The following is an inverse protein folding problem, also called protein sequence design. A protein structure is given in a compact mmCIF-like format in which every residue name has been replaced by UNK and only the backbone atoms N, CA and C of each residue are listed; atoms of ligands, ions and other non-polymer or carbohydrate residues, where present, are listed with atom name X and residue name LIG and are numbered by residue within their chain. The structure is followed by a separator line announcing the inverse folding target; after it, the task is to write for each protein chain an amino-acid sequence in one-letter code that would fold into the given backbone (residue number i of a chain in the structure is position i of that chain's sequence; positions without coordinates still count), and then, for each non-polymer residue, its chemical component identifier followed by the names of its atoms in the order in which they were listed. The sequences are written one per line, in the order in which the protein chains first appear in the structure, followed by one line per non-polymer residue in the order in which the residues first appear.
data_IF_040427564624
#
_entry.id   IF_040427564624
#
_cell.length_a   1.000
_cell.length_b   1.000
_cell.length_c   1.000
_cell.angle_alpha   90.00
_cell.angle_beta   90.00
_cell.angle_gamma   90.00
#
_symmetry.space_group_name_H-M   'P 1'
#
loop_
_entity.id
_entity.type
_entity.pdbx_description
1 polymer ?
#
# COMPACT_ATOMS: atom_id res chain seq x y z
N UNK A 1 -29.55 -76.20 -13.79
CA UNK A 1 -29.34 -75.24 -14.19
C UNK A 1 -29.38 -73.99 -12.83
N UNK A 2 -27.87 -73.22 -12.94
CA UNK A 2 -27.66 -72.02 -13.38
C UNK A 2 -28.07 -70.78 -12.35
N UNK A 3 -27.49 -69.95 -12.14
CA UNK A 3 -25.98 -69.87 -12.10
C UNK A 3 -26.11 -68.69 -10.80
N UNK A 4 -24.92 -68.28 -10.01
CA UNK A 4 -24.30 -67.23 -9.97
C UNK A 4 -24.94 -65.73 -9.69
N UNK A 5 -24.51 -65.08 -8.36
CA UNK A 5 -23.64 -64.13 -8.75
C UNK A 5 -23.27 -63.39 -7.06
N UNK A 6 -22.08 -63.25 -7.03
CA UNK A 6 -21.37 -62.65 -5.96
C UNK A 6 -21.47 -60.56 -5.93
N UNK A 7 -21.92 -60.11 -4.82
CA UNK A 7 -21.46 -58.17 -5.40
C UNK A 7 -20.89 -58.15 -3.55
N UNK A 8 -19.47 -58.03 -3.05
CA UNK A 8 -18.71 -57.54 -2.35
C UNK A 8 -18.65 -56.05 -2.99
N UNK A 9 -19.22 -54.83 -2.06
CA UNK A 9 -19.41 -53.60 -2.62
C UNK A 9 -18.13 -53.10 -1.40
N UNK A 10 -17.26 -52.81 -2.36
CA UNK A 10 -16.11 -52.02 -1.29
C UNK A 10 -16.01 -50.51 -1.37
N UNK A 11 -16.66 -49.91 -0.37
CA UNK A 11 -16.71 -48.26 -0.57
C UNK A 11 -15.22 -47.88 -0.20
N UNK A 12 -14.66 -47.35 -1.93
CA UNK A 12 -13.14 -46.22 -1.64
C UNK A 12 -13.39 -44.92 -1.07
N UNK A 13 -13.74 -44.98 -0.09
CA UNK A 13 -13.40 -43.31 0.58
C UNK A 13 -12.75 -42.88 0.16
N UNK A 14 -12.80 -42.06 -1.21
CA UNK A 14 -11.51 -40.96 -1.36
C UNK A 14 -11.07 -39.61 -0.56
N UNK A 15 -10.52 -40.04 0.36
CA UNK A 15 -9.62 -38.83 0.92
C UNK A 15 -9.31 -37.63 -0.16
N UNK A 16 -9.59 -36.87 -0.52
CA UNK A 16 -10.02 -35.29 -1.27
C UNK A 16 -8.66 -34.60 -0.55
N UNK A 17 -7.45 -34.90 0.05
CA UNK A 17 -6.30 -34.03 0.08
C UNK A 17 -6.33 -32.60 -0.43
N UNK A 18 -6.75 -32.19 0.64
CA UNK A 18 -7.17 -30.45 0.33
C UNK A 18 -5.40 -29.78 0.00
N UNK A 19 -5.18 -29.36 -0.90
CA UNK A 19 -4.08 -28.79 -1.47
C UNK A 19 -4.03 -27.40 -0.80
N UNK A 20 -2.76 -27.17 0.24
CA UNK A 20 -2.44 -26.00 0.44
C UNK A 20 -2.41 -25.18 -0.30
N UNK A 21 -3.70 -23.60 -0.16
CA UNK A 21 -3.61 -22.93 -0.74
C UNK A 21 -2.18 -22.03 -0.47
N UNK A 22 -1.25 -22.33 -0.70
CA UNK A 22 0.30 -21.45 -1.26
C UNK A 22 -0.43 -19.87 -1.15
N UNK A 23 -0.10 -19.09 -0.06
CA UNK A 23 -0.73 -17.69 -0.03
C UNK A 23 0.66 -17.18 -0.11
N UNK A 24 1.21 -16.85 -1.37
CA UNK A 24 2.20 -16.46 -2.11
C UNK A 24 1.83 -15.14 -1.45
N UNK A 25 2.21 -14.28 -0.59
CA UNK A 25 2.98 -13.32 -0.25
C UNK A 25 3.78 -12.79 -1.42
N UNK A 26 3.37 -12.22 -2.30
CA UNK A 26 4.05 -11.39 -3.25
C UNK A 26 4.72 -10.08 -2.59
N UNK A 27 6.19 -10.36 -1.80
CA UNK A 27 6.51 -9.42 -1.45
C UNK A 27 7.56 -8.40 -2.46
N UNK A 28 6.90 -7.55 -2.70
CA UNK A 28 7.80 -6.16 -3.82
C UNK A 28 8.63 -5.77 -2.96
N UNK A 29 9.71 -5.96 -3.73
CA UNK A 29 11.23 -5.34 -3.42
C UNK A 29 11.23 -3.94 -4.21
N UNK A 30 11.39 -3.18 -3.35
CA UNK A 30 11.35 -2.01 -4.00
C UNK A 30 12.47 -1.55 -4.61
N UNK A 31 11.97 -0.96 -5.88
CA UNK A 31 13.30 -1.20 -6.72
C UNK A 31 14.35 0.38 -6.31
N UNK A 32 15.72 0.31 -6.89
CA UNK A 32 16.82 1.07 -5.86
C UNK A 32 16.02 2.79 -6.39
N UNK A 33 16.26 3.67 -5.93
CA UNK A 33 16.02 5.08 -5.90
C UNK A 33 16.93 5.74 -6.73
N UNK A 34 16.16 6.44 -7.93
CA UNK A 34 17.16 7.46 -8.62
C UNK A 34 16.10 8.86 -8.41
N UNK A 35 16.81 9.93 -8.58
CA UNK A 35 15.97 10.81 -7.86
C UNK A 35 15.01 11.34 -9.07
N UNK A 36 13.72 11.52 -8.78
CA UNK A 36 12.72 12.22 -9.59
C UNK A 36 12.12 10.61 -9.96
N UNK A 37 12.55 9.49 -9.30
CA UNK A 37 11.45 8.44 -9.37
C UNK A 37 9.87 8.61 -9.23
N UNK A 38 8.91 8.34 -10.71
CA UNK A 38 7.69 8.63 -10.86
C UNK A 38 6.66 6.99 -10.25
N UNK A 39 5.88 6.85 -9.42
CA UNK A 39 5.13 5.97 -9.11
C UNK A 39 3.85 5.82 -9.11
N UNK A 40 3.19 4.78 -9.98
CA UNK A 40 1.64 5.05 -10.11
C UNK A 40 0.89 4.39 -9.24
N UNK A 41 -0.12 5.09 -8.71
CA UNK A 41 -1.41 4.60 -7.89
C UNK A 41 -2.46 4.49 -8.41
N UNK A 42 -2.84 3.04 -8.36
CA UNK A 42 -4.30 2.20 -9.20
C UNK A 42 -5.01 1.53 -8.10
N UNK A 43 -6.08 0.87 -8.36
CA UNK A 43 -7.05 0.31 -7.67
C UNK A 43 -6.34 -1.39 -6.76
N UNK A 44 -4.89 -1.49 -7.82
CA UNK A 44 -4.61 -2.67 -7.78
C UNK A 44 -2.84 -2.45 -6.65
N UNK A 45 -2.78 -0.80 -6.55
CA UNK A 45 -1.43 -0.74 -5.64
C UNK A 45 -1.78 -1.00 -4.34
N UNK A 46 -0.80 -1.78 -3.42
CA UNK A 46 -0.85 -2.16 -2.19
C UNK A 46 -1.00 -1.21 -0.61
N UNK A 47 -1.43 -1.39 0.09
CA UNK A 47 -1.94 -0.51 1.94
C UNK A 47 -0.49 -0.06 1.23
N UNK A 48 0.77 -0.08 1.87
CA UNK A 48 2.39 0.20 1.50
C UNK A 48 2.32 0.11 0.60
N UNK A 49 2.52 1.86 -0.37
CA UNK A 49 2.80 1.28 -1.84
C UNK A 49 4.33 1.69 -2.15
N UNK A 50 4.68 2.56 -1.44
CA UNK A 50 6.51 2.96 -1.47
C UNK A 50 7.19 3.03 -0.42
N UNK A 51 7.83 1.88 -0.21
CA UNK A 51 9.40 2.18 1.04
C UNK A 51 10.55 2.16 0.10
N UNK A 52 10.80 4.08 0.62
CA UNK A 52 11.86 4.07 0.39
C UNK A 52 13.41 3.39 1.17
N UNK A 53 14.72 3.37 0.17
CA UNK A 53 15.70 3.15 0.58
C UNK A 53 16.01 4.02 2.17
N UNK A 54 17.34 3.07 2.56
CA UNK A 54 17.93 4.23 4.04
C UNK A 54 18.77 5.15 3.41
N UNK A 55 18.32 6.26 4.47
CA UNK A 55 18.96 7.18 4.12
C UNK A 55 19.48 8.06 5.30
N UNK A 56 20.85 8.14 5.16
CA UNK A 56 21.94 8.99 6.49
C UNK A 56 21.39 10.15 6.20
N UNK A 57 20.34 10.91 7.46
CA UNK A 57 19.65 12.12 7.44
C UNK A 57 20.11 12.61 8.70
N UNK A 58 20.02 13.96 8.78
CA UNK A 58 20.19 15.02 10.29
C UNK A 58 18.56 15.90 10.15
N UNK A 59 18.76 16.49 11.10
CA UNK A 59 17.42 17.71 11.15
C UNK A 59 16.92 18.60 10.38
N UNK A 60 18.86 18.81 9.49
CA UNK A 60 18.84 20.06 8.31
C UNK A 60 18.25 19.31 7.02
N UNK A 61 17.76 17.86 6.71
CA UNK A 61 17.84 17.45 5.40
C UNK A 61 16.54 16.85 5.74
N UNK A 62 15.65 16.96 4.21
CA UNK A 62 14.24 16.90 4.09
C UNK A 62 13.91 16.29 3.27
N UNK A 63 13.04 15.26 3.08
CA UNK A 63 12.78 14.75 2.12
C UNK A 63 11.73 15.23 1.10
N UNK A 64 11.87 15.57 -0.32
CA UNK A 64 10.81 16.45 -0.77
C UNK A 64 9.97 15.13 -2.05
N UNK A 65 8.79 15.36 -1.96
CA UNK A 65 7.87 14.73 -2.76
C UNK A 65 6.84 15.21 -2.87
N UNK A 66 6.32 14.97 -4.70
CA UNK A 66 4.86 15.52 -5.16
C UNK A 66 4.00 14.41 -5.42
N UNK A 67 2.82 14.97 -4.60
CA UNK A 67 1.65 13.64 -5.09
C UNK A 67 0.46 14.60 -5.73
N UNK A 68 -0.38 13.39 -6.67
CA UNK A 68 -1.32 13.66 -7.46
C UNK A 68 -2.90 12.76 -7.23
N UNK A 69 -3.98 13.14 -6.80
CA UNK A 69 -4.61 12.14 -6.54
C UNK A 69 -6.21 12.51 -6.94
N UNK A 70 -6.50 11.78 -8.29
CA UNK A 70 -7.33 12.16 -8.98
C UNK A 70 -8.96 11.36 -8.22
N UNK A 71 -8.57 10.56 -7.34
CA UNK A 71 -9.82 9.65 -7.02
C UNK A 71 -10.42 10.26 -5.40
N UNK A 72 -11.67 10.82 -5.05
CA UNK A 72 -11.93 11.21 -4.27
C UNK A 72 -12.02 10.11 -3.13
N UNK A 73 -11.69 10.38 -1.42
CA UNK A 73 -11.33 9.87 -0.27
C UNK A 73 -10.33 9.11 -0.37
N UNK A 74 -9.42 9.09 -0.86
CA UNK A 74 -8.18 8.11 -0.67
C UNK A 74 -7.38 9.18 -0.29
N UNK A 75 -6.17 8.91 0.66
CA UNK A 75 -4.85 9.96 1.36
C UNK A 75 -3.73 9.06 1.26
N UNK A 76 -3.15 9.72 1.32
CA UNK A 76 -1.43 9.05 0.89
C UNK A 76 -0.66 9.37 2.00
N UNK A 77 -0.85 8.71 3.31
CA UNK A 77 0.13 8.80 4.35
C UNK A 77 1.55 8.82 4.00
N UNK A 78 2.59 9.34 4.74
CA UNK A 78 3.89 9.36 5.33
C UNK A 78 4.29 8.91 6.88
N UNK A 79 4.89 8.06 6.38
CA UNK A 79 5.79 7.44 7.84
C UNK A 79 7.03 7.78 7.35
N UNK A 80 7.98 8.44 8.38
CA UNK A 80 9.24 8.56 8.47
C UNK A 80 9.67 7.57 9.59
N UNK A 81 10.67 6.35 9.21
CA UNK A 81 11.03 5.37 10.15
C UNK A 81 12.53 5.52 10.34
N UNK A 82 12.86 5.41 11.62
CA UNK A 82 14.23 5.70 12.16
C UNK A 82 14.68 4.19 12.28
N UNK A 83 15.37 4.01 11.70
CA UNK A 83 15.77 2.41 11.26
C UNK A 83 17.29 2.27 12.43
N UNK A 84 17.78 2.89 13.49
CA UNK A 84 18.60 2.85 14.28
C UNK A 84 18.04 2.00 15.77
N UNK A 85 18.43 1.11 16.19
CA UNK A 85 18.03 0.29 17.41
C UNK A 85 17.27 1.35 18.36
N UNK A 86 16.40 0.36 18.20
CA UNK A 86 15.31 1.02 19.31
C UNK A 86 14.24 2.04 18.35
N UNK A 87 14.50 2.46 17.55
CA UNK A 87 14.04 3.19 16.27
C UNK A 87 12.61 2.73 15.67
N UNK A 88 11.55 3.67 15.95
CA UNK A 88 10.20 3.81 15.59
C UNK A 88 9.84 4.74 14.29
N UNK A 89 8.33 4.45 13.98
CA UNK A 89 7.83 4.82 12.99
C UNK A 89 6.66 6.33 13.64
N UNK A 90 6.86 7.27 12.74
CA UNK A 90 5.56 8.47 13.00
C UNK A 90 5.15 8.69 12.18
N UNK A 91 4.14 9.05 12.14
CA UNK A 91 3.29 9.87 10.76
C UNK A 91 3.63 11.44 10.62
N UNK A 92 3.93 11.41 9.25
CA UNK A 92 4.44 13.01 9.00
C UNK A 92 2.64 13.54 8.89
N UNK A 93 2.36 14.28 9.98
CA UNK A 93 1.40 15.37 9.58
C UNK A 93 1.53 16.07 8.32
N UNK A 94 0.79 16.13 7.21
CA UNK A 94 0.74 16.96 6.30
C UNK A 94 -0.37 17.24 5.56
N UNK A 95 -0.35 18.53 5.47
CA UNK A 95 -2.01 18.95 4.71
C UNK A 95 -2.02 18.97 3.57
N UNK A 96 -3.22 18.21 3.15
CA UNK A 96 -3.51 17.48 2.20
C UNK A 96 -4.35 19.06 1.65
N UNK A 97 -4.14 20.19 0.20
CA UNK A 97 -4.62 20.81 -0.44
C UNK A 97 -5.89 20.42 -0.60
N UNK A 98 -6.87 21.28 -1.33
CA UNK A 98 -8.07 20.43 -1.61
C UNK A 98 -8.25 20.58 -3.75
N UNK A 99 -7.10 20.76 -3.85
CA UNK A 99 -6.53 20.58 -5.45
C UNK A 99 -5.88 19.38 -5.67
N UNK A 100 -6.03 18.13 -4.89
CA UNK A 100 -5.46 16.81 -4.46
C UNK A 100 -4.35 16.79 -5.59
N UNK A 101 -3.19 17.77 -5.49
CA UNK A 101 -2.15 18.16 -5.60
C UNK A 101 -1.37 18.59 -4.77
N UNK A 102 -0.41 18.24 -4.50
CA UNK A 102 0.37 18.83 -3.70
C UNK A 102 1.84 18.54 -3.44
N UNK A 103 3.29 20.05 -2.93
CA UNK A 103 4.22 19.61 -2.58
C UNK A 103 4.35 19.45 -1.00
N UNK A 104 4.96 18.43 -0.43
CA UNK A 104 5.71 17.99 0.64
C UNK A 104 6.58 17.50 0.97
N UNK A 105 7.25 17.82 2.29
CA UNK A 105 8.50 17.69 2.93
C UNK A 105 8.92 16.70 3.95
N UNK A 106 8.99 15.84 4.14
CA UNK A 106 9.31 15.13 5.29
C UNK A 106 10.77 15.13 6.12
N UNK A 107 10.46 15.20 7.32
CA UNK A 107 11.44 15.89 7.75
C UNK A 107 12.10 15.18 9.63
N UNK A 108 13.54 14.34 9.35
CA UNK A 108 13.51 13.81 10.33
C UNK A 108 13.35 14.44 11.72
N UNK A 109 13.65 14.12 12.52
CA UNK A 109 13.09 14.19 14.20
C UNK A 109 13.81 14.71 15.25
N UNK A 110 15.29 13.34 14.67
CA UNK A 110 16.50 13.69 15.46
C UNK A 110 17.35 14.65 14.85
N UNK A 111 18.11 15.61 15.89
CA UNK A 111 19.07 16.26 15.85
C UNK A 111 20.20 15.55 15.06
N UNK A 112 21.13 14.48 15.35
CA UNK A 112 21.77 13.80 15.12
C UNK A 112 21.66 13.13 13.46
N UNK A 113 22.86 13.11 12.92
CA UNK A 113 22.65 12.08 11.56
C UNK A 113 22.22 11.08 11.89
N UNK A 114 21.37 10.41 11.50
CA UNK A 114 20.99 8.83 11.39
C UNK A 114 20.24 7.94 10.68
N UNK A 115 19.78 7.04 10.27
CA UNK A 115 19.38 6.48 9.34
C UNK A 115 17.99 6.50 9.27
N UNK A 116 17.13 6.79 8.60
CA UNK A 116 15.65 6.80 8.20
C UNK A 116 15.19 6.23 6.96
N UNK A 117 14.00 5.89 7.25
CA UNK A 117 13.80 5.18 6.13
C UNK A 117 11.99 5.58 5.92
N UNK A 118 11.99 6.05 4.45
CA UNK A 118 9.83 6.38 4.14
C UNK A 118 9.33 5.66 4.10
N UNK A 119 8.08 5.42 4.23
CA UNK A 119 7.16 4.76 4.05
C UNK A 119 5.79 5.45 3.55
N UNK A 120 5.52 5.16 2.53
CA UNK A 120 3.92 5.69 2.13
C UNK A 120 2.83 5.26 1.44
N UNK A 121 1.56 5.06 2.21
CA UNK A 121 0.47 4.55 2.35
C UNK A 121 -0.74 5.17 2.32
N UNK A 122 -1.29 4.20 1.26
CA UNK A 122 -2.95 4.97 0.78
C UNK A 122 -3.63 4.39 2.03
N UNK A 123 -4.45 5.08 2.45
CA UNK A 123 -5.49 4.75 3.21
C UNK A 123 -6.48 5.35 2.23
N UNK A 124 -7.75 3.78 2.25
CA UNK A 124 -9.05 4.20 1.72
C UNK A 124 -10.06 4.63 2.32
N UNK A 125 -10.60 5.32 2.12
CA UNK A 125 -11.61 5.72 3.48
C UNK A 125 -13.01 5.67 2.89
N UNK A 126 -13.22 4.31 3.76
CA UNK A 126 -14.95 3.73 3.30
C UNK A 126 -15.85 5.18 3.17
N UNK A 127 -16.84 5.10 2.10
CA UNK A 127 -17.96 6.14 2.09
C UNK A 127 -18.46 5.76 3.27
N UNK A 128 -19.14 6.71 4.10
CA UNK A 128 -19.96 6.95 5.42
C UNK A 128 -21.57 6.45 4.39
N UNK A 129 -22.25 5.47 4.15
CA UNK A 129 -23.57 5.76 4.32
C UNK A 129 -24.82 5.54 5.17
N UNK A 130 -25.04 7.00 5.05
CA UNK A 130 -26.40 6.86 6.33
C UNK A 130 -27.26 6.00 6.12
N UNK A 131 -27.44 5.67 5.20
CA UNK A 131 -28.48 4.23 4.65
C UNK A 131 -28.17 2.81 4.02
N UNK A 132 -28.68 1.52 5.18
CA UNK A 132 -27.94 0.69 4.64
C UNK A 132 -28.68 0.24 3.00
N UNK A 133 -29.25 0.73 2.33
CA UNK A 133 -30.12 0.00 1.54
C UNK A 133 -29.16 0.59 0.46
N UNK A 134 -28.84 2.42 0.61
CA UNK A 134 -28.03 3.11 -0.81
C UNK A 134 -26.72 1.92 -0.54
N UNK A 135 -26.12 1.52 0.61
CA UNK A 135 -24.71 0.65 0.63
C UNK A 135 -25.23 -0.60 0.08
N UNK A 136 -26.03 -1.32 0.25
CA UNK A 136 -26.49 -2.63 -0.52
C UNK A 136 -26.34 -2.54 -2.06
N UNK A 137 -27.67 -1.71 -2.53
CA UNK A 137 -27.22 -0.83 -4.40
C UNK A 137 -26.11 -0.76 -4.86
N UNK A 138 -25.49 -0.01 -3.73
CA UNK A 138 -23.68 0.18 -4.92
C UNK A 138 -22.88 -0.86 -4.19
N UNK A 139 -22.81 -1.55 -4.00
CA UNK A 139 -21.88 -2.56 -3.33
C UNK A 139 -22.02 -4.02 -4.40
N UNK A 140 -23.63 -4.28 -4.58
CA UNK A 140 -24.29 -4.97 -5.67
C UNK A 140 -23.97 -4.19 -7.32
N UNK A 141 -23.47 -2.98 -7.22
CA UNK A 141 -23.38 -3.14 -8.54
C UNK A 141 -21.89 -2.52 -9.03
N UNK A 142 -21.25 -2.75 -7.65
CA UNK A 142 -19.98 -2.93 -8.07
C UNK A 142 -19.08 -4.38 -8.33
N UNK A 143 -18.85 -4.21 -10.02
CA UNK A 143 -19.02 -5.65 -10.40
C UNK A 143 -17.84 -6.46 -10.36
N UNK A 144 -17.32 -6.25 -8.91
CA UNK A 144 -16.18 -7.21 -8.47
C UNK A 144 -14.97 -6.83 -9.52
N UNK A 145 -14.77 -5.93 -10.50
CA UNK A 145 -13.51 -6.07 -11.50
C UNK A 145 -12.81 -4.42 -10.79
N UNK A 146 -11.55 -4.22 -10.46
CA UNK A 146 -10.67 -3.66 -10.45
C UNK A 146 -10.29 -3.01 -11.22
N UNK A 147 -10.20 -1.56 -11.63
CA UNK A 147 -9.45 -0.98 -12.36
C UNK A 147 -8.36 -0.73 -12.82
N UNK A 148 -7.47 -1.07 -14.00
CA UNK A 148 -5.86 -0.89 -13.85
C UNK A 148 -5.68 0.42 -14.26
N UNK A 149 -6.64 1.32 -14.30
CA UNK A 149 -6.65 2.66 -14.48
C UNK A 149 -5.72 3.26 -13.81
N UNK A 150 -4.65 4.00 -13.61
CA UNK A 150 -3.64 4.92 -12.59
C UNK A 150 -4.81 5.67 -12.14
N UNK A 151 -5.11 6.05 -10.90
CA UNK A 151 -6.09 7.14 -10.65
C UNK A 151 -5.11 8.69 -9.59
N UNK A 152 -3.76 8.48 -9.68
CA UNK A 152 -3.12 9.10 -9.07
C UNK A 152 -1.51 8.93 -9.37
N UNK A 153 -0.64 9.67 -8.85
CA UNK A 153 0.85 9.42 -9.22
C UNK A 153 1.27 10.10 -7.76
N UNK A 154 3.00 9.87 -7.44
CA UNK A 154 3.81 10.00 -6.45
C UNK A 154 4.76 10.36 -7.10
N UNK A 155 5.34 11.53 -7.12
CA UNK A 155 6.82 11.34 -7.61
C UNK A 155 8.01 12.20 -6.23
N UNK A 156 9.29 11.14 -5.65
CA UNK A 156 10.23 11.50 -5.11
C UNK A 156 11.40 12.29 -5.41
N UNK A 157 11.44 13.21 -5.22
CA UNK A 157 12.72 13.95 -5.92
C UNK A 157 13.88 13.32 -5.25
N UNK A 158 14.05 13.08 -3.73
CA UNK A 158 15.31 12.78 -2.91
C UNK A 158 15.33 13.64 -1.87
N UNK A 159 16.64 13.93 -1.51
CA UNK A 159 16.94 14.68 -0.09
C UNK A 159 17.40 15.97 -0.44
N UNK A 160 16.72 17.02 0.24
CA UNK A 160 16.75 18.24 -0.52
C UNK A 160 16.84 19.45 1.40
N UNK A 161 17.85 20.02 0.95
CA UNK A 161 18.20 21.38 2.44
C UNK A 161 17.18 21.81 3.18
N UNK A 162 16.42 21.33 4.10
CA UNK A 162 15.24 22.12 4.96
C UNK A 162 14.84 23.41 4.83
N UNK A 163 16.61 24.04 4.63
CA UNK A 163 16.57 25.83 4.73
C UNK A 163 15.85 26.66 3.68
N UNK A 164 15.60 25.30 2.55
CA UNK A 164 15.30 25.80 1.44
C UNK A 164 13.66 25.69 1.11
N UNK A 165 13.12 25.64 2.13
CA UNK A 165 11.45 24.67 2.24
C UNK A 165 10.76 25.59 3.35
#
# INVERSE_FOLDING_TARGET
MLTSTLTALAALSSAAIAAPVLDKRFIEQPDDMNNGTLYSISDFSPKVFVKTDEFELNFKSCVQFTYKLLKPKVRLRAYTCLLSEGGFCTLDKFSYPKDREGCAYLRPWLYPLDRYSFYFVLERRARKYNDARKRARRVSRKTGRLSNTPFGHMQLYGVVPCDQV
#
